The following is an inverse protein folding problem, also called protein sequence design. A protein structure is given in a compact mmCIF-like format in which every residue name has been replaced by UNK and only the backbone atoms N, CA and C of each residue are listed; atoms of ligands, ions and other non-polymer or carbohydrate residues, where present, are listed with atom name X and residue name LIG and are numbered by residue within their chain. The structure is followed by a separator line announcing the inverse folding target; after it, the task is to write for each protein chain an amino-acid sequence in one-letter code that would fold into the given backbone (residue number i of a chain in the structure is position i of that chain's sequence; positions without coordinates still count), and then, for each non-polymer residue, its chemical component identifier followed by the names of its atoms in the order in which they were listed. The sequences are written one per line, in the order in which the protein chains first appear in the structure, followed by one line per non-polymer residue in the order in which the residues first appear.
data_IF_117825374588
#
_entry.id   IF_117825374588
#
_cell.length_a   1.000
_cell.length_b   1.000
_cell.length_c   1.000
_cell.angle_alpha   90.00
_cell.angle_beta   90.00
_cell.angle_gamma   90.00
#
_symmetry.space_group_name_H-M   'P 1'
#
loop_
_entity.id
_entity.type
_entity.pdbx_description
1 polymer ?
#
# COMPACT_ATOMS: atom_id res chain seq x y z
N UNK A 1 22.19 -11.55 10.48
CA UNK A 1 21.85 -12.43 11.61
C UNK A 1 22.26 -13.71 12.36
N UNK A 2 22.15 -13.93 13.34
CA UNK A 2 23.47 -15.31 14.11
C UNK A 2 22.31 -16.43 13.55
N UNK A 3 22.95 -17.31 12.73
CA UNK A 3 22.30 -18.57 12.65
C UNK A 3 20.90 -18.20 11.91
N UNK A 4 20.49 -17.77 11.03
CA UNK A 4 19.50 -17.57 9.97
C UNK A 4 20.13 -17.40 8.53
N UNK A 5 20.14 -18.18 8.03
CA UNK A 5 20.68 -18.61 6.62
C UNK A 5 19.62 -17.51 5.27
N UNK A 6 20.46 -17.54 4.23
CA UNK A 6 19.85 -16.45 2.94
C UNK A 6 18.77 -16.68 2.54
N UNK A 7 18.12 -18.05 3.06
CA UNK A 7 16.63 -18.34 2.50
C UNK A 7 16.03 -18.22 3.83
N UNK A 8 16.43 -18.09 4.95
CA UNK A 8 14.97 -17.12 6.19
C UNK A 8 15.04 -15.49 6.01
N UNK A 9 15.59 -14.98 4.83
CA UNK A 9 14.85 -13.87 4.91
C UNK A 9 14.62 -13.33 3.48
N UNK A 10 13.65 -12.22 3.81
CA UNK A 10 13.40 -11.88 2.46
C UNK A 10 13.14 -10.97 2.07
N UNK A 11 13.54 -9.67 0.75
CA UNK A 11 13.11 -8.22 0.52
C UNK A 11 11.71 -8.48 0.98
N UNK A 12 11.57 -7.02 2.18
CA UNK A 12 10.00 -6.73 2.63
C UNK A 12 10.07 -6.65 3.77
N UNK A 13 11.16 -7.91 4.30
CA UNK A 13 10.90 -8.00 6.19
C UNK A 13 11.70 -6.76 6.25
N UNK A 14 11.50 -6.59 7.61
CA UNK A 14 12.33 -5.26 8.63
C UNK A 14 12.80 -6.11 9.22
N UNK A 15 14.15 -5.48 10.49
CA UNK A 15 14.83 -5.88 11.81
C UNK A 15 14.14 -5.00 12.79
N UNK A 16 13.07 -4.95 13.94
CA UNK A 16 13.07 -4.27 14.53
C UNK A 16 13.09 -4.72 15.94
N UNK A 17 12.92 -4.23 16.74
CA UNK A 17 12.65 -4.05 18.31
C UNK A 17 11.93 -5.38 18.62
N UNK A 18 12.21 -6.74 19.43
CA UNK A 18 11.17 -7.51 19.59
C UNK A 18 9.88 -6.43 20.40
N UNK A 19 8.48 -7.11 19.92
CA UNK A 19 7.36 -6.89 19.85
C UNK A 19 7.14 -4.92 19.56
N UNK A 20 7.70 -4.37 18.75
CA UNK A 20 7.79 -2.79 18.64
C UNK A 20 6.86 -2.48 17.83
N UNK A 21 6.88 -3.51 16.58
CA UNK A 21 6.11 -3.46 14.85
C UNK A 21 5.57 -4.96 14.87
N UNK A 22 4.24 -4.87 14.21
CA UNK A 22 3.29 -6.10 14.07
C UNK A 22 3.00 -6.05 12.58
N UNK A 23 3.34 -7.38 11.48
CA UNK A 23 2.73 -7.57 10.43
C UNK A 23 1.05 -7.58 10.57
N UNK A 24 0.19 -6.98 9.00
CA UNK A 24 -0.68 -6.67 9.38
C UNK A 24 -1.33 -6.57 7.87
N UNK A 25 -2.20 -6.98 7.44
CA UNK A 25 -2.76 -7.07 6.06
C UNK A 25 -3.69 -6.26 5.76
N UNK A 26 -4.89 -5.78 6.98
CA UNK A 26 -5.74 -4.59 6.48
C UNK A 26 -5.20 -3.36 7.08
N UNK A 27 -5.72 -2.26 6.69
CA UNK A 27 -5.78 -0.85 6.80
C UNK A 27 -6.32 0.54 6.31
N UNK A 28 -6.67 1.12 6.76
CA UNK A 28 -7.55 2.29 6.30
C UNK A 28 -6.10 3.16 5.72
N UNK A 29 -5.88 4.14 4.58
CA UNK A 29 -5.21 4.93 3.99
C UNK A 29 -5.50 6.25 3.32
N UNK A 30 -5.16 7.58 3.47
CA UNK A 30 -5.54 8.45 2.86
C UNK A 30 -4.04 8.48 1.91
N UNK A 31 -4.69 8.81 0.33
CA UNK A 31 -3.96 8.56 -0.67
C UNK A 31 -4.48 10.06 -1.82
N UNK A 32 -3.17 10.29 -2.10
CA UNK A 32 -3.36 11.14 -3.44
C UNK A 32 -2.78 10.06 -4.98
N UNK A 33 -4.19 10.19 -5.63
CA UNK A 33 -3.88 9.36 -6.95
C UNK A 33 -2.98 10.31 -8.35
N UNK A 34 -2.02 10.08 -9.05
CA UNK A 34 -1.17 11.13 -9.51
C UNK A 34 -1.96 11.35 -10.98
N UNK A 35 -1.99 12.68 -11.30
CA UNK A 35 -1.96 12.70 -12.79
C UNK A 35 -1.60 12.69 -13.62
N UNK A 36 -1.62 12.78 -14.73
CA UNK A 36 -1.07 12.48 -16.37
C UNK A 36 -0.20 12.83 -16.59
N UNK A 37 0.21 14.47 -15.82
CA UNK A 37 1.33 15.40 -15.75
C UNK A 37 2.14 14.55 -14.77
N UNK A 38 2.10 13.94 -13.72
CA UNK A 38 2.87 13.54 -12.77
C UNK A 38 3.48 12.16 -13.07
N UNK A 39 2.86 12.01 -14.36
CA UNK A 39 3.33 10.28 -14.50
C UNK A 39 2.28 9.42 -14.10
N UNK A 40 1.54 9.76 -13.93
CA UNK A 40 0.54 8.62 -13.16
C UNK A 40 -0.79 7.86 -14.18
N UNK A 41 -1.96 7.85 -13.78
CA UNK A 41 -2.89 7.13 -14.58
C UNK A 41 -3.56 8.30 -15.45
N UNK A 42 -4.17 7.53 -16.84
CA UNK A 42 -5.04 8.43 -18.12
C UNK A 42 -6.36 8.55 -17.47
N UNK A 43 -6.64 7.26 -16.88
CA UNK A 43 -8.00 7.01 -16.78
C UNK A 43 -8.23 6.57 -15.10
N UNK A 44 -9.34 6.97 -14.86
CA UNK A 44 -10.27 6.49 -13.77
C UNK A 44 -9.72 4.78 -13.08
N UNK A 45 -9.93 4.61 -11.73
CA UNK A 45 -9.93 3.61 -11.53
C UNK A 45 -11.32 3.25 -10.94
N UNK A 46 -11.76 1.83 -10.88
CA UNK A 46 -13.23 1.84 -9.86
C UNK A 46 -13.09 0.37 -8.98
N UNK A 47 -14.02 0.36 -8.24
CA UNK A 47 -14.27 -0.43 -7.84
C UNK A 47 -13.38 -2.08 -7.81
N UNK A 48 -12.75 -3.14 -6.86
CA UNK A 48 -12.11 -4.19 -7.60
C UNK A 48 -11.02 -3.94 -7.71
N UNK A 49 -10.37 -2.56 -7.84
CA UNK A 49 -8.88 -2.10 -8.22
C UNK A 49 -7.86 -2.92 -7.73
N UNK A 50 -7.09 -3.41 -8.08
CA UNK A 50 -5.88 -4.19 -7.36
C UNK A 50 -4.35 -3.94 -7.30
N UNK A 51 -3.96 -3.22 -7.04
CA UNK A 51 -2.97 -2.51 -7.45
C UNK A 51 -1.40 -3.14 -6.54
N UNK A 52 -0.04 -2.90 -6.93
CA UNK A 52 1.09 -3.33 -6.32
C UNK A 52 1.03 -2.20 -5.35
N UNK A 53 1.05 -2.14 -3.87
CA UNK A 53 1.76 -1.29 -2.82
C UNK A 53 3.01 -1.37 -2.15
N UNK A 54 3.85 -0.82 -2.50
CA UNK A 54 5.37 -0.27 -2.45
C UNK A 54 5.42 0.03 -1.15
N UNK A 55 5.83 -0.94 0.07
CA UNK A 55 6.38 -0.74 1.44
C UNK A 55 7.62 -0.67 1.26
N UNK A 56 8.22 0.24 1.65
CA UNK A 56 9.96 0.62 1.96
C UNK A 56 10.99 0.00 1.12
N UNK A 57 10.70 -1.29 0.14
CA UNK A 57 11.58 -1.97 -0.36
C UNK A 57 10.92 -3.48 -1.38
N UNK A 58 9.71 -3.44 -0.98
CA UNK A 58 8.71 -4.39 -1.57
C UNK A 58 7.44 -4.03 -2.24
N UNK A 59 6.68 -4.46 -2.90
CA UNK A 59 5.81 -4.37 -3.81
C UNK A 59 4.79 -5.56 -3.13
N UNK A 60 3.93 -5.59 -2.73
CA UNK A 60 2.78 -6.20 -2.22
C UNK A 60 1.43 -5.74 -2.95
N UNK A 61 0.82 -6.76 -3.38
CA UNK A 61 -0.34 -6.84 -4.83
C UNK A 61 -1.68 -6.90 -3.34
N UNK A 62 -2.54 -5.40 -3.50
CA UNK A 62 -3.78 -5.20 -2.48
C UNK A 62 -4.49 -4.80 -3.18
N UNK A 63 -5.91 -5.16 -2.42
CA UNK A 63 -7.44 -5.11 -2.55
C UNK A 63 -8.04 -3.90 -2.09
N UNK A 64 -8.13 -2.83 -3.10
CA UNK A 64 -8.97 -1.21 -2.38
C UNK A 64 -10.59 -1.63 -2.53
N UNK A 65 -10.76 -1.02 -1.09
CA UNK A 65 -12.65 -1.10 -0.80
C UNK A 65 -12.76 0.37 -0.94
N UNK A 66 -12.87 1.29 -1.71
CA UNK A 66 -13.38 2.45 -1.68
C UNK A 66 -14.19 2.62 -0.74
N UNK A 67 -14.75 3.97 -0.76
CA UNK A 67 -15.80 4.42 0.46
C UNK A 67 -17.15 4.62 -0.22
N UNK A 68 -18.37 4.39 0.54
CA UNK A 68 -19.39 4.18 0.05
C UNK A 68 -19.87 5.37 -0.68
N UNK A 69 -21.05 5.23 -1.95
CA UNK A 69 -21.08 6.10 -2.83
C UNK A 69 -19.47 6.63 -3.75
N UNK A 70 -18.70 6.19 -3.43
CA UNK A 70 -17.76 5.99 -4.58
C UNK A 70 -17.51 5.20 -5.35
N UNK A 71 -17.88 5.77 -7.00
CA UNK A 71 -17.93 4.63 -7.77
C UNK A 71 -16.85 4.21 -8.48
N UNK A 72 -16.13 5.26 -8.61
CA UNK A 72 -14.76 5.60 -9.32
C UNK A 72 -13.81 7.24 -8.87
N UNK A 73 -12.50 6.86 -9.00
CA UNK A 73 -11.17 7.56 -8.62
C UNK A 73 -10.55 8.28 -9.73
N UNK A 74 -10.70 9.13 -9.87
CA UNK A 74 -9.62 10.07 -11.08
C UNK A 74 -8.12 10.83 -10.34
N UNK A 75 -7.34 10.61 -11.58
CA UNK A 75 -6.25 11.15 -11.49
C UNK A 75 -6.12 12.34 -11.05
N UNK A 76 -5.21 13.07 -9.99
CA UNK A 76 -5.62 14.04 -9.10
C UNK A 76 -6.61 13.95 -7.69
N UNK A 77 -7.09 12.86 -7.63
CA UNK A 77 -8.24 13.19 -6.28
C UNK A 77 -7.27 12.28 -5.14
N UNK A 78 -7.52 13.44 -4.12
CA UNK A 78 -7.09 12.58 -3.01
C UNK A 78 -8.34 12.14 -2.35
N UNK A 79 -8.04 11.12 -1.82
CA UNK A 79 -9.43 10.08 -1.29
C UNK A 79 -8.68 9.07 0.60
N UNK A 80 -9.83 8.57 1.22
CA UNK A 80 -9.52 7.81 2.40
C UNK A 80 -10.20 6.37 1.56
N UNK A 81 -9.52 5.35 1.55
CA UNK A 81 -9.91 3.88 1.68
C UNK A 81 -8.86 2.87 1.98
N UNK A 82 -10.10 1.80 2.27
CA UNK A 82 -9.38 0.75 3.04
C UNK A 82 -8.48 -0.40 1.91
N UNK A 83 -7.71 -0.96 2.11
CA UNK A 83 -6.79 -1.90 1.73
C UNK A 83 -6.77 -3.13 2.29
N UNK A 84 -6.66 -4.14 1.53
CA UNK A 84 -6.69 -5.56 2.08
C UNK A 84 -5.13 -6.51 0.80
N UNK A 85 -4.03 -6.41 1.95
CA UNK A 85 -3.25 -6.97 1.02
C UNK A 85 -3.02 -8.69 1.23
N UNK A 86 -2.23 -8.95 0.06
CA UNK A 86 -2.32 -10.70 0.14
C UNK A 86 -1.52 -11.24 0.55
N UNK A 87 -0.17 -10.16 1.39
CA UNK A 87 0.81 -11.08 2.23
C UNK A 87 1.00 -9.69 3.33
N UNK A 88 1.38 -10.44 4.44
CA UNK A 88 1.47 -8.92 5.56
C UNK A 88 2.82 -8.76 5.51
N UNK A 89 2.62 -7.44 5.74
CA UNK A 89 3.49 -6.25 5.99
C UNK A 89 3.70 -5.56 7.05
N UNK A 90 5.14 -5.57 7.76
CA UNK A 90 5.40 -4.77 9.33
C UNK A 90 5.15 -3.53 8.34
N UNK A 91 3.95 -2.69 9.43
CA UNK A 91 3.41 -1.53 9.34
C UNK A 91 3.20 -0.77 10.75
N UNK A 92 2.94 0.91 10.53
CA UNK A 92 2.36 1.40 11.95
C UNK A 92 1.83 2.65 11.48
N UNK A 93 0.50 3.34 12.10
CA UNK A 93 0.05 4.41 11.26
C UNK A 93 1.16 5.35 10.70
N UNK A 94 0.72 6.23 9.98
CA UNK A 94 1.77 6.94 9.60
C UNK A 94 2.59 6.40 8.76
N UNK A 95 2.72 5.02 8.18
CA UNK A 95 3.94 4.69 7.36
C UNK A 95 3.26 5.14 6.16
N UNK A 96 4.22 5.79 5.01
CA UNK A 96 4.07 6.10 3.76
C UNK A 96 4.35 4.82 2.79
N UNK A 97 3.49 4.64 1.47
CA UNK A 97 3.64 3.98 0.65
C UNK A 97 3.07 4.66 -0.74
N UNK A 98 3.56 4.19 -1.62
CA UNK A 98 3.54 4.29 -3.17
C UNK A 98 2.53 3.12 -3.93
N UNK A 99 1.73 3.57 -4.72
CA UNK A 99 0.71 3.02 -4.85
C UNK A 99 1.23 2.34 -6.88
N UNK A 100 1.65 1.24 -6.96
CA UNK A 100 2.23 0.81 -8.07
C UNK A 100 1.47 0.26 -9.49
N UNK A 101 1.30 0.32 -10.60
CA UNK A 101 0.86 -0.82 -11.67
C UNK A 101 2.46 -1.34 -12.95
N UNK A 102 2.47 -2.17 -12.97
CA UNK A 102 3.32 -2.33 -13.82
C UNK A 102 5.01 -1.58 -13.83
N UNK A 103 5.41 -1.38 -12.38
CA UNK A 103 6.31 -1.00 -12.12
C UNK A 103 6.15 0.34 -11.45
N UNK A 104 5.37 1.28 -12.87
CA UNK A 104 5.22 2.82 -12.59
C UNK A 104 4.36 3.15 -11.08
N UNK A 105 4.51 4.39 -10.66
CA UNK A 105 3.48 4.88 -9.17
C UNK A 105 2.68 5.96 -10.12
N UNK A 106 1.91 5.22 -9.38
CA UNK A 106 0.28 6.17 -9.59
C UNK A 106 -0.41 6.74 -8.60
N UNK A 107 -0.08 6.45 -7.66
CA UNK A 107 -0.04 7.45 -6.57
C UNK A 107 0.47 6.62 -5.68
N UNK A 108 0.76 7.85 -4.61
CA UNK A 108 1.11 7.85 -2.63
C UNK A 108 0.01 8.18 -2.26
N UNK A 109 0.44 7.02 -0.66
CA UNK A 109 -0.60 7.22 0.54
C UNK A 109 0.14 7.06 1.50
N UNK A 110 -0.17 7.22 2.43
CA UNK A 110 -0.18 7.30 4.54
C UNK A 110 -1.28 6.52 4.85
N UNK A 111 -0.50 4.83 5.62
CA UNK A 111 -1.50 4.57 6.76
C UNK A 111 -1.96 5.51 8.00
N UNK A 112 -3.12 5.82 7.58
CA UNK A 112 -3.76 6.40 8.59
C UNK A 112 -4.68 5.66 9.63
N UNK A 113 -4.67 4.24 9.76
CA UNK A 113 -5.36 3.21 10.81
C UNK A 113 -5.27 1.96 10.68
N UNK A 114 -4.36 1.10 10.84
CA UNK A 114 -4.63 -0.12 11.37
C UNK A 114 -5.94 -1.02 11.37
N UNK A 115 -6.72 -2.17 10.82
CA UNK A 115 -7.18 -2.94 10.97
C UNK A 115 -6.76 -4.65 11.49
N UNK A 116 -7.11 -4.75 11.99
CA UNK A 116 -6.85 -6.25 12.97
C UNK A 116 -7.73 -7.67 11.85
#
# INVERSE_FOLDING_TARGET
LRGVDREGVERGQVLCKPGSVQPHTKFEAEAYILTKDEGGRHTPFFANYRPQFYFRTTDVTGTVTLPEGTEMVMPGDNLKFEVELIAPIAMEDGLRFAIREGGRTVGAGVVSKILA
#
